data_IF_317868668839
#
_entry.id   IF_317868668839
#
_cell.length_a   1.000
_cell.length_b   1.000
_cell.length_c   1.000
_cell.angle_alpha   90.00
_cell.angle_beta   90.00
_cell.angle_gamma   90.00
#
_symmetry.space_group_name_H-M   'P 1'
#
loop_
_entity.id
_entity.type
_entity.pdbx_description
1 polymer ?
#
# COMPACT_ATOMS: atom_id res chain seq x y z
N UNK A 1 3.62 22.59 14.35
CA UNK A 1 3.75 21.69 13.39
C UNK A 1 2.52 20.76 13.75
N UNK A 2 1.61 20.01 12.68
CA UNK A 2 0.49 19.69 13.39
C UNK A 2 0.34 18.22 12.93
N UNK A 3 0.24 17.33 14.13
CA UNK A 3 0.31 15.97 13.89
C UNK A 3 -0.71 14.85 13.60
N UNK A 4 -0.21 14.25 12.72
CA UNK A 4 -1.63 13.06 12.17
C UNK A 4 -0.99 11.69 12.14
N UNK A 5 -2.24 11.15 12.34
CA UNK A 5 -2.47 9.97 12.50
C UNK A 5 -3.05 9.21 10.73
N UNK A 6 -3.92 8.44 10.76
CA UNK A 6 -4.41 8.17 9.73
C UNK A 6 -5.48 9.30 8.84
N UNK A 7 -5.81 10.28 9.28
CA UNK A 7 -6.49 11.57 9.23
C UNK A 7 -5.57 12.67 8.01
N UNK A 8 -6.26 13.36 7.43
CA UNK A 8 -5.89 14.74 6.76
C UNK A 8 -5.88 14.61 5.38
N UNK A 9 -4.50 13.77 5.77
CA UNK A 9 -4.09 13.46 3.81
C UNK A 9 -3.50 12.03 3.83
N UNK A 10 -3.50 11.26 2.48
CA UNK A 10 -3.44 10.17 2.35
C UNK A 10 -1.81 9.53 2.36
N UNK A 11 -1.47 9.10 3.51
CA UNK A 11 -0.18 8.69 3.93
C UNK A 11 1.01 7.84 3.02
N UNK A 12 0.30 6.97 2.55
CA UNK A 12 1.04 6.05 1.47
C UNK A 12 2.09 6.91 0.36
N UNK A 13 1.40 8.10 -0.56
CA UNK A 13 1.78 9.02 -1.48
C UNK A 13 3.26 9.67 -0.97
N UNK A 14 2.60 10.43 0.94
CA UNK A 14 3.58 11.34 0.74
C UNK A 14 5.21 10.42 1.45
N UNK A 15 4.59 9.44 2.44
CA UNK A 15 5.58 8.24 2.22
C UNK A 15 6.90 8.05 1.08
N UNK A 16 6.03 7.66 -0.12
CA UNK A 16 6.73 7.70 -1.41
C UNK A 16 7.88 8.51 -1.56
N UNK A 17 7.07 10.13 -1.64
CA UNK A 17 7.91 11.35 -2.09
C UNK A 17 8.54 11.70 -0.99
N UNK A 18 8.62 11.46 0.21
CA UNK A 18 9.82 10.89 1.32
C UNK A 18 10.53 10.39 1.31
N UNK A 19 10.07 9.00 0.04
CA UNK A 19 11.68 8.32 -0.02
C UNK A 19 11.30 6.67 0.66
N UNK A 20 10.79 6.57 1.85
CA UNK A 20 10.72 5.47 2.59
C UNK A 20 10.44 3.80 1.96
N UNK A 21 9.11 4.30 0.39
CA UNK A 21 9.29 2.89 0.06
C UNK A 21 8.59 3.68 -1.49
N UNK A 22 7.72 2.53 -2.12
CA UNK A 22 6.98 2.49 -3.26
C UNK A 22 6.03 1.64 -3.11
N UNK A 23 4.64 2.05 -3.88
CA UNK A 23 3.42 0.99 -3.90
C UNK A 23 3.36 0.16 -4.23
N UNK A 24 2.93 -0.74 -3.44
CA UNK A 24 2.82 -2.28 -3.78
C UNK A 24 1.34 -2.75 -4.43
N UNK A 25 1.59 -3.74 -5.32
CA UNK A 25 0.11 -4.50 -5.72
C UNK A 25 -1.03 -4.23 -4.23
N UNK A 26 -0.76 -4.68 -3.26
CA UNK A 26 -1.47 -4.47 -2.12
C UNK A 26 -2.02 -3.52 -1.79
N UNK A 27 -1.76 -2.67 -2.48
CA UNK A 27 -2.47 -0.92 -2.57
C UNK A 27 -1.41 -0.21 -1.09
N UNK A 28 -0.94 -1.07 -0.26
CA UNK A 28 0.15 -0.18 0.85
C UNK A 28 1.62 0.01 0.21
N UNK A 29 2.01 0.75 1.34
CA UNK A 29 3.69 1.36 0.92
C UNK A 29 4.50 0.56 1.32
N UNK A 30 5.68 -0.52 0.62
CA UNK A 30 5.96 -0.84 1.01
C UNK A 30 7.45 -0.68 0.69
N UNK A 31 8.50 -1.15 2.13
CA UNK A 31 9.93 -0.16 2.61
C UNK A 31 10.93 -1.39 2.08
N UNK A 32 11.92 -0.87 1.60
CA UNK A 32 12.90 -1.86 2.04
C UNK A 32 13.59 -2.78 2.73
N UNK A 33 13.18 -2.66 3.97
CA UNK A 33 13.76 -3.26 5.11
C UNK A 33 12.59 -3.71 6.13
N UNK A 34 11.56 -3.58 6.01
CA UNK A 34 9.47 -4.12 6.63
C UNK A 34 8.96 -4.29 5.44
N UNK A 35 8.83 -4.40 3.84
CA UNK A 35 8.43 -4.40 3.06
C UNK A 35 6.94 -3.90 3.48
N UNK A 36 5.90 -4.22 3.39
CA UNK A 36 4.36 -3.83 3.82
C UNK A 36 4.02 -3.68 5.35
N UNK A 37 5.09 -4.40 6.44
CA UNK A 37 5.05 -4.72 7.27
C UNK A 37 5.33 -3.69 8.47
N UNK A 38 4.97 -2.29 8.08
CA UNK A 38 5.50 -0.67 9.20
C UNK A 38 3.81 -0.27 8.81
N UNK A 39 3.77 0.78 9.56
CA UNK A 39 2.33 1.45 10.31
C UNK A 39 3.15 2.77 9.78
N UNK A 40 2.45 4.00 8.77
CA UNK A 40 2.96 5.20 8.82
C UNK A 40 2.23 6.59 9.58
N UNK A 41 2.66 7.06 10.03
CA UNK A 41 2.54 8.50 10.33
C UNK A 41 2.77 9.98 9.95
N UNK A 42 2.54 10.71 10.08
CA UNK A 42 2.88 12.17 9.89
C UNK A 42 3.01 13.60 10.00
N UNK A 43 3.39 14.41 9.97
CA UNK A 43 3.81 15.81 10.70
C UNK A 43 3.51 16.94 9.80
N UNK A 44 3.11 18.07 9.50
CA UNK A 44 2.65 18.73 8.81
C UNK A 44 3.85 20.11 9.52
N UNK A 45 4.61 20.80 9.16
CA UNK A 45 5.30 21.88 10.09
C UNK A 45 5.93 22.71 8.73
N UNK A 46 5.92 24.49 8.88
CA UNK A 46 6.79 25.17 8.15
C UNK A 46 8.51 25.16 8.57
N UNK A 47 8.65 24.35 9.50
CA UNK A 47 9.75 24.08 9.85
C UNK A 47 10.90 24.30 8.52
N UNK A 48 11.95 25.02 7.89
CA UNK A 48 12.95 25.10 6.75
C UNK A 48 13.42 22.89 6.84
N UNK A 49 13.61 22.19 6.04
CA UNK A 49 14.03 21.08 6.14
C UNK A 49 14.61 20.55 4.35
N UNK A 50 15.47 20.11 4.67
CA UNK A 50 15.90 19.26 3.16
C UNK A 50 14.90 18.31 2.88
N UNK A 51 13.89 18.15 1.44
CA UNK A 51 13.33 16.49 1.11
C UNK A 51 14.03 15.95 0.68
N UNK A 52 13.78 14.77 1.24
CA UNK A 52 14.14 13.59 0.66
C UNK A 52 13.32 13.56 -0.76
N UNK A 53 13.64 12.11 -1.18
CA UNK A 53 14.01 11.86 -3.19
C UNK A 53 12.80 10.52 -2.75
N UNK A 54 12.32 10.08 -4.19
CA UNK A 54 11.99 8.88 -3.89
C UNK A 54 12.70 7.73 -4.55
N UNK A 55 12.31 6.68 -4.01
CA UNK A 55 13.88 5.53 -4.00
C UNK A 55 12.85 4.51 -5.01
N UNK A 56 13.98 3.56 -5.88
CA UNK A 56 13.48 2.43 -6.46
C UNK A 56 14.24 1.36 -6.35
N UNK A 57 13.49 1.01 -5.65
CA UNK A 57 14.70 -0.99 -5.38
C UNK A 57 13.56 -1.97 -6.28
N UNK A 58 12.93 -2.04 -7.37
CA UNK A 58 12.58 -3.00 -8.12
C UNK A 58 11.41 -3.46 -7.51
N UNK A 59 10.62 -2.55 -6.79
CA UNK A 59 9.27 -3.05 -6.44
C UNK A 59 8.35 -3.13 -7.28
N UNK A 60 8.02 -2.78 -8.72
CA UNK A 60 7.39 -2.35 -9.98
C UNK A 60 7.38 -3.63 -10.31
N UNK A 61 8.98 -4.12 -10.75
CA UNK A 61 9.14 -5.38 -11.85
C UNK A 61 9.04 -6.87 -10.78
N UNK A 62 8.80 -6.11 -9.34
CA UNK A 62 8.33 -7.62 -9.12
C UNK A 62 7.36 -7.76 -8.70
N UNK A 63 6.34 -6.58 -8.32
CA UNK A 63 5.00 -6.87 -8.62
C UNK A 63 4.29 -6.97 -10.09
N UNK A 64 4.51 -6.90 -10.89
CA UNK A 64 4.58 -7.30 -12.57
C UNK A 64 4.44 -8.87 -12.84
N UNK A 65 5.78 -9.30 -11.94
CA UNK A 65 5.92 -10.96 -11.60
C UNK A 65 5.22 -11.37 -10.83
N UNK A 66 4.74 -11.18 -9.60
CA UNK A 66 3.90 -11.37 -8.47
C UNK A 66 2.33 -10.93 -7.74
N UNK A 67 2.17 -12.18 -7.90
CA UNK A 67 0.55 -12.32 -7.66
C UNK A 67 0.12 -12.66 -6.04
N UNK A 68 0.65 -12.64 -4.87
CA UNK A 68 0.74 -13.60 -4.06
C UNK A 68 -0.16 -12.62 -2.96
N UNK A 69 -0.11 -11.84 -3.39
CA UNK A 69 -0.61 -11.04 -2.38
C UNK A 69 -2.08 -10.75 -2.67
N UNK A 70 -2.36 -10.73 -3.93
CA UNK A 70 -4.04 -10.87 -4.55
C UNK A 70 -4.24 -12.65 -4.67
N UNK A 71 -3.76 -13.49 -4.66
CA UNK A 71 -3.78 -14.94 -4.20
C UNK A 71 -4.10 -14.82 -2.82
N UNK A 72 -3.54 -14.72 -1.86
CA UNK A 72 -3.79 -14.72 -0.35
C UNK A 72 -4.90 -13.84 -0.01
N UNK A 73 -5.80 -12.96 -0.73
CA UNK A 73 -6.43 -12.13 -0.90
C UNK A 73 -8.05 -12.99 -1.14
N UNK A 74 -8.61 -13.50 0.57
CA UNK A 74 -9.91 -14.20 0.28
C UNK A 74 -11.13 -13.51 0.21
N UNK A 75 -11.34 -11.96 -0.42
CA UNK A 75 -12.35 -11.64 -0.60
C UNK A 75 -12.24 -11.13 -1.98
N UNK A 76 -11.53 -11.27 -3.05
CA UNK A 76 -10.78 -10.91 -3.73
C UNK A 76 -10.42 -9.59 -4.12
N UNK A 77 -10.22 -8.73 -3.24
CA UNK A 77 -10.24 -7.25 -3.15
C UNK A 77 -9.10 -6.86 -4.01
N UNK A 78 -8.07 -7.05 -4.29
CA UNK A 78 -6.81 -6.60 -4.94
C UNK A 78 -6.51 -7.45 -6.44
N UNK A 79 -6.34 -6.35 -7.23
CA UNK A 79 -6.81 -6.71 -8.71
C UNK A 79 -4.97 -7.94 -9.03
N UNK A 80 -5.65 -9.31 -9.69
CA UNK A 80 -4.45 -10.11 -9.92
C UNK A 80 -3.87 -9.82 -11.33
N UNK A 81 -4.37 -8.81 -12.25
CA UNK A 81 -3.74 -8.47 -13.34
C UNK A 81 -2.20 -7.93 -12.88
N UNK A 82 -1.92 -8.44 -14.79
CA UNK A 82 -0.32 -8.95 -14.46
C UNK A 82 -0.10 -6.68 -14.22
N UNK A 83 -0.49 -6.22 -14.83
CA UNK A 83 -0.63 -4.86 -15.12
C UNK A 83 -0.83 -3.91 -14.12
N UNK A 84 -0.61 -2.52 -13.65
CA UNK A 84 -1.39 -1.25 -13.48
C UNK A 84 -2.52 -0.72 -14.02
N UNK A 85 -3.49 -0.50 -14.13
CA UNK A 85 -4.00 0.16 -14.87
C UNK A 85 -4.52 1.56 -13.76
N UNK A 86 -5.59 2.93 -14.31
CA UNK A 86 -6.45 3.51 -13.94
C UNK A 86 -7.71 3.40 -13.70
N UNK A 87 -7.80 1.85 -13.24
CA UNK A 87 -9.19 1.40 -13.19
C UNK A 87 -9.38 2.06 -11.90
N UNK A 88 -10.72 2.50 -10.89
CA UNK A 88 -11.80 2.34 -9.97
C UNK A 88 -12.33 1.39 -9.66
N UNK A 89 -11.72 0.40 -8.33
CA UNK A 89 -12.53 -0.56 -7.91
C UNK A 89 -13.76 -0.36 -6.96
N UNK A 90 -13.62 0.35 -6.65
CA UNK A 90 -14.79 1.29 -5.54
C UNK A 90 -14.70 2.76 -5.52
N UNK A 91 -15.63 3.23 -4.75
CA UNK A 91 -16.13 5.03 -4.65
C UNK A 91 -14.76 5.31 -3.92
N UNK A 92 -14.25 4.35 -2.72
CA UNK A 92 -13.07 4.75 -2.00
C UNK A 92 -11.82 4.83 -2.91
N UNK A 93 -11.62 4.53 -3.89
CA UNK A 93 -10.53 4.85 -4.94
C UNK A 93 -10.21 5.76 -5.65
N UNK A 94 -9.45 6.98 -5.21
CA UNK A 94 -8.71 7.93 -6.41
C UNK A 94 -8.79 7.45 -7.43
N UNK A 95 -9.33 8.27 -8.88
CA UNK A 95 -9.56 8.16 -9.60
C UNK A 95 -8.07 8.73 -10.30
N UNK A 96 -7.46 8.56 -11.98
CA UNK A 96 -6.69 9.05 -12.59
C UNK A 96 -5.22 8.91 -11.66
N UNK A 97 -5.26 7.73 -10.94
CA UNK A 97 -3.88 7.03 -10.48
C UNK A 97 -3.47 5.73 -11.19
N UNK A 98 -2.60 5.10 -12.01
CA UNK A 98 -1.85 4.29 -12.59
C UNK A 98 -1.25 3.59 -11.25
N UNK A 99 -2.07 2.25 -10.65
CA UNK A 99 -2.40 1.41 -9.76
C UNK A 99 -2.80 -0.28 -9.80
N UNK A 100 -2.38 -1.10 -9.05
CA UNK A 100 -3.28 -2.33 -9.08
C UNK A 100 -4.48 -1.62 -7.84
N UNK A 101 -5.63 -1.36 -8.26
CA UNK A 101 -6.52 -0.95 -7.84
C UNK A 101 -6.92 -1.55 -6.63
N UNK A 102 -7.32 -1.40 -5.42
CA UNK A 102 -7.67 -2.52 -4.14
C UNK A 102 -8.83 -2.15 -3.74
N UNK A 103 -10.14 -2.98 -4.05
CA UNK A 103 -11.14 -2.62 -3.29
C UNK A 103 -11.54 -2.57 -2.03
N UNK A 104 -11.53 -0.99 -1.56
CA UNK A 104 -11.98 -1.36 -0.13
C UNK A 104 -12.60 -1.95 0.69
N UNK A 105 -14.37 -1.79 -0.17
CA UNK A 105 -15.57 -2.49 0.74
C UNK A 105 -15.62 -3.56 0.65
N UNK A 106 -15.16 -4.72 -0.45
CA UNK A 106 -14.32 -6.16 -0.39
C UNK A 106 -13.41 -6.59 0.75
N UNK A 107 -12.85 -5.52 1.06
CA UNK A 107 -11.54 -6.19 1.93
C UNK A 107 -12.15 -5.32 3.46
N UNK A 108 -13.15 -4.63 3.64
CA UNK A 108 -13.89 -4.60 5.06
C UNK A 108 -14.92 -5.17 4.87
N UNK A 109 -15.74 -5.69 4.37
CA UNK A 109 -16.43 -6.52 4.55
C UNK A 109 -15.61 -8.15 4.66
N UNK A 110 -14.49 -8.39 4.58
CA UNK A 110 -13.87 -9.76 5.22
C UNK A 110 -13.76 -9.14 6.50
N UNK A 111 -13.29 -8.18 7.20
CA UNK A 111 -13.26 -7.73 8.48
C UNK A 111 -14.17 -7.93 8.88
N UNK A 112 -15.20 -7.55 8.67
CA UNK A 112 -16.69 -7.79 8.59
C UNK A 112 -17.00 -9.07 9.58
N UNK A 113 -17.12 -9.92 8.91
CA UNK A 113 -17.13 -10.99 8.44
C UNK A 113 -16.12 -12.21 9.72
N UNK A 114 -15.20 -11.62 9.73
CA UNK A 114 -13.65 -12.46 10.40
C UNK A 114 -13.61 -12.11 11.80
N UNK A 115 -14.09 -10.76 11.88
CA UNK A 115 -14.42 -10.13 13.23
C UNK A 115 -12.87 -9.80 13.49
N UNK A 116 -12.27 -9.75 12.71
CA UNK A 116 -10.61 -9.38 13.08
C UNK A 116 -9.94 -8.55 11.83
N UNK A 117 -9.17 -7.14 12.38
CA UNK A 117 -8.04 -6.97 11.18
C UNK A 117 -7.53 -8.61 10.15
N UNK A 118 -7.71 -8.51 8.93
CA UNK A 118 -7.16 -9.39 8.26
C UNK A 118 -5.13 -9.50 8.13
N UNK A 119 -4.72 -8.37 7.47
CA UNK A 119 -3.66 -8.34 7.13
C UNK A 119 -2.71 -9.67 6.22
N UNK A 120 -3.60 -10.42 5.37
CA UNK A 120 -3.20 -11.79 4.56
C UNK A 120 -2.10 -10.96 3.44
N UNK A 121 -2.55 -10.13 2.80
CA UNK A 121 -1.80 -9.42 2.07
C UNK A 121 -0.37 -9.12 2.10
N UNK A 122 -0.04 -8.77 4.26
CA UNK A 122 0.74 -7.99 4.11
C UNK A 122 2.26 -9.31 4.81
N UNK A 123 1.26 -10.40 4.67
CA UNK A 123 2.16 -11.71 5.80
C UNK A 123 2.08 -12.31 4.22
N UNK A 124 1.68 -12.68 3.16
CA UNK A 124 1.92 -12.87 1.68
C UNK A 124 2.94 -12.26 0.63
N UNK A 125 3.63 -10.91 1.47
CA UNK A 125 4.20 -10.71 0.60
C UNK A 125 5.82 -10.88 0.66
N UNK A 126 6.60 -11.39 -0.07
CA UNK A 126 7.88 -11.24 -0.49
C UNK A 126 8.83 -10.54 0.39
N UNK A 127 8.12 -9.23 0.34
CA UNK A 127 9.28 -8.21 1.15
C UNK A 127 9.24 -8.22 2.40
N UNK A 128 7.88 -8.97 3.22
CA UNK A 128 7.81 -9.09 4.55
C UNK A 128 8.42 -9.84 5.11
N UNK A 129 9.94 -9.69 6.04
CA UNK A 129 10.67 -10.13 6.33
C UNK A 129 10.45 -11.24 7.64
N UNK A 130 10.83 -12.74 6.85
CA UNK A 130 10.39 -13.56 7.83
C UNK A 130 9.83 -14.79 6.78
N UNK A 131 9.67 -14.48 5.58
CA UNK A 131 9.07 -15.52 4.56
C UNK A 131 10.22 -16.10 3.36
N UNK A 132 11.04 -16.01 3.93
CA UNK A 132 12.24 -16.83 3.24
C UNK A 132 11.67 -18.22 3.74
#
# INVERSE_FOLDING_TARGET
>A
AVPMGNDTALSIPLAIDAGLGRLGRNGLLVTPEYGPCVRLCKLFTDLPLEPDVPIDFGLTDTCLACSRCADACESEAISAAREPSFDVACPSNSPGVLRWAVNADRCYDFWIRNTAACSNCIAACPFTSGTA
#
